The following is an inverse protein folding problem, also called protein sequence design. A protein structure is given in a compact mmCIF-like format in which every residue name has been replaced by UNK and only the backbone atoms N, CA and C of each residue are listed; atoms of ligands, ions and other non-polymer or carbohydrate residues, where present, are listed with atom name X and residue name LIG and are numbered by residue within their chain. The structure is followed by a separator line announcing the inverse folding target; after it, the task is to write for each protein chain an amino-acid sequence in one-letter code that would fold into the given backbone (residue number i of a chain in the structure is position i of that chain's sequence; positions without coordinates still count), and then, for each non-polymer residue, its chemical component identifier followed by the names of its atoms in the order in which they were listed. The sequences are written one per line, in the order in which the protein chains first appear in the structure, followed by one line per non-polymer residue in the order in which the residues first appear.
data_IF_899951909548
#
_entry.id   IF_899951909548
#
_cell.length_a   1.000
_cell.length_b   1.000
_cell.length_c   1.000
_cell.angle_alpha   90.00
_cell.angle_beta   90.00
_cell.angle_gamma   90.00
#
_symmetry.space_group_name_H-M   'P 1'
#
loop_
_entity.id
_entity.type
_entity.pdbx_description
1 polymer ?
#
# COMPACT_ATOMS: atom_id res chain seq x y z
N UNK A 1 14.45 16.52 -0.33
CA UNK A 1 13.58 17.08 -0.47
C UNK A 1 11.94 16.76 0.01
N UNK A 2 11.77 16.83 1.24
CA UNK A 2 10.58 16.42 1.91
C UNK A 2 9.51 15.99 1.22
N UNK A 3 8.88 14.56 0.97
CA UNK A 3 7.80 14.53 0.36
C UNK A 3 6.30 14.02 1.40
N UNK A 4 5.55 14.54 0.94
CA UNK A 4 4.00 15.08 1.94
C UNK A 4 3.23 13.78 1.14
N UNK A 5 3.06 12.62 2.38
CA UNK A 5 1.46 12.09 1.94
C UNK A 5 0.78 11.59 3.19
N UNK A 6 -0.57 11.47 2.69
CA UNK A 6 -1.55 11.53 3.73
C UNK A 6 -1.30 11.86 5.37
N UNK A 7 -0.67 13.17 5.56
CA UNK A 7 -1.11 13.57 6.41
C UNK A 7 0.56 13.62 7.67
N UNK A 8 1.41 12.49 7.54
CA UNK A 8 2.24 12.09 8.09
C UNK A 8 3.52 12.61 6.91
N UNK A 9 4.74 13.54 8.05
CA UNK A 9 5.63 13.39 7.09
C UNK A 9 6.76 12.72 7.22
N UNK A 10 6.90 11.77 5.65
CA UNK A 10 8.03 10.82 5.93
C UNK A 10 9.53 11.42 6.23
N UNK A 11 10.09 10.29 7.01
CA UNK A 11 11.31 10.57 6.81
C UNK A 11 12.24 10.22 5.71
N UNK A 12 12.62 11.17 4.66
CA UNK A 12 13.44 10.79 3.50
C UNK A 12 14.59 9.88 3.59
N UNK A 13 14.65 8.60 4.59
CA UNK A 13 15.38 7.50 4.73
C UNK A 13 14.16 6.16 5.11
N UNK A 14 13.05 6.31 5.18
CA UNK A 14 12.73 5.10 4.85
C UNK A 14 12.25 4.50 3.54
N UNK A 15 12.53 3.25 3.95
CA UNK A 15 12.64 2.38 2.50
C UNK A 15 11.43 2.00 2.08
N UNK A 16 11.29 2.21 0.46
CA UNK A 16 10.24 3.02 -0.57
C UNK A 16 9.57 1.76 -1.23
N UNK A 17 8.69 1.39 -1.32
CA UNK A 17 8.13 0.31 -2.43
C UNK A 17 7.68 0.80 -3.49
N UNK A 18 7.24 -0.15 -4.74
CA UNK A 18 7.05 0.58 -6.12
C UNK A 18 5.10 0.30 -5.96
N UNK A 19 4.52 1.44 -5.94
CA UNK A 19 2.90 0.98 -6.54
C UNK A 19 2.50 1.26 -8.02
N UNK A 20 2.11 0.34 -8.96
CA UNK A 20 1.20 0.65 -9.79
C UNK A 20 -0.11 1.59 -9.99
N UNK A 21 -0.30 2.95 -10.74
CA UNK A 21 -1.47 3.49 -10.91
C UNK A 21 -1.90 3.42 -12.17
N UNK A 22 -3.33 2.98 -12.39
CA UNK A 22 -3.80 3.03 -13.58
C UNK A 22 -3.80 4.30 -14.44
N UNK A 23 -3.46 3.55 -15.82
CA UNK A 23 -2.98 4.82 -16.83
C UNK A 23 -4.21 5.97 -16.79
N UNK A 24 -5.50 5.91 -16.30
CA UNK A 24 -6.49 6.76 -16.69
C UNK A 24 -6.66 7.92 -16.02
N UNK A 25 -5.58 7.78 -14.47
CA UNK A 25 -5.33 9.02 -13.87
C UNK A 25 -4.42 9.74 -14.03
N UNK A 26 -3.41 9.73 -15.12
CA UNK A 26 -2.17 10.21 -15.73
C UNK A 26 -2.34 10.40 -16.85
N UNK A 27 -3.55 11.08 -17.82
CA UNK A 27 -3.62 11.92 -18.66
C UNK A 27 -2.88 12.98 -19.23
N UNK A 28 -1.86 13.53 -18.51
CA UNK A 28 -0.93 14.60 -18.15
C UNK A 28 0.50 14.85 -17.90
N UNK A 29 0.90 13.16 -17.59
CA UNK A 29 2.86 13.53 -17.47
C UNK A 29 3.43 12.41 -18.43
N UNK A 30 4.02 13.04 -19.12
CA UNK A 30 5.00 12.13 -20.06
C UNK A 30 6.31 11.56 -18.95
N UNK A 31 6.20 12.01 -18.10
CA UNK A 31 7.85 11.24 -17.02
C UNK A 31 7.24 9.90 -16.26
N UNK A 32 7.65 8.95 -16.76
CA UNK A 32 7.14 7.78 -16.15
C UNK A 32 7.63 7.39 -15.06
N UNK A 33 8.41 8.29 -13.97
CA UNK A 33 9.26 8.07 -12.51
C UNK A 33 7.65 6.68 -11.86
N UNK A 34 8.24 5.86 -11.55
CA UNK A 34 7.21 4.92 -11.10
C UNK A 34 7.04 5.57 -9.41
N UNK A 35 5.60 5.78 -8.96
CA UNK A 35 4.93 5.86 -7.76
C UNK A 35 5.61 4.94 -6.78
N UNK A 36 6.35 5.83 -5.85
CA UNK A 36 6.20 4.96 -4.75
C UNK A 36 5.94 5.20 -3.16
N UNK A 37 5.90 3.93 -2.44
CA UNK A 37 5.26 4.35 -1.03
C UNK A 37 5.55 4.09 -0.17
N UNK A 38 5.79 4.10 1.17
CA UNK A 38 6.71 3.67 2.03
C UNK A 38 6.29 2.13 2.25
N UNK A 39 7.73 1.32 2.51
CA UNK A 39 7.40 -0.20 2.28
C UNK A 39 6.64 -0.33 3.74
N UNK A 40 6.68 0.55 4.61
CA UNK A 40 5.55 -0.61 5.79
C UNK A 40 4.25 -0.30 5.86
N UNK A 41 3.85 0.72 4.77
CA UNK A 41 2.50 0.84 4.36
C UNK A 41 2.01 -0.26 3.69
N UNK A 42 3.21 -0.83 2.37
CA UNK A 42 3.02 -1.98 1.67
C UNK A 42 3.37 -3.13 2.21
N UNK A 43 3.74 -3.24 2.84
CA UNK A 43 4.19 -4.42 3.96
C UNK A 43 2.73 -4.91 5.46
N UNK A 44 2.05 -3.79 5.37
CA UNK A 44 0.67 -3.87 5.89
C UNK A 44 -0.25 -4.27 5.03
N UNK A 45 -0.12 -3.62 3.49
CA UNK A 45 -1.06 -4.50 2.50
C UNK A 45 -0.93 -5.83 2.19
N UNK A 46 0.45 -6.37 2.02
CA UNK A 46 1.02 -7.90 1.57
C UNK A 46 0.19 -8.81 3.11
N UNK A 47 0.23 -8.25 4.07
CA UNK A 47 0.05 -8.92 5.80
C UNK A 47 -1.73 -8.80 5.18
N UNK A 48 -2.33 -7.82 5.21
CA UNK A 48 -3.59 -8.02 4.63
C UNK A 48 -3.96 -9.37 3.16
N UNK A 49 -3.64 -8.86 2.23
CA UNK A 49 -2.99 -9.40 1.13
C UNK A 49 -3.06 -10.79 1.68
N UNK A 50 -1.92 -11.55 1.74
CA UNK A 50 -1.53 -13.10 2.64
C UNK A 50 -2.98 -13.95 3.25
N UNK A 51 -3.23 -12.71 4.33
CA UNK A 51 -4.64 -13.48 5.34
C UNK A 51 -5.66 -13.72 4.11
N UNK A 52 -6.12 -12.65 3.30
CA UNK A 52 -6.87 -13.35 1.95
C UNK A 52 -6.70 -14.57 1.29
N UNK A 53 -5.37 -14.81 1.59
CA UNK A 53 -5.31 -16.70 0.88
C UNK A 53 -3.99 -16.44 0.07
N UNK A 54 -3.76 -15.45 -0.58
CA UNK A 54 -2.14 -15.08 -1.59
C UNK A 54 -1.16 -15.32 -1.23
N UNK A 55 -0.04 -16.12 -1.65
CA UNK A 55 0.81 -17.42 -1.43
C UNK A 55 2.16 -16.34 -1.87
N UNK A 56 1.87 -15.38 -2.98
CA UNK A 56 3.05 -14.63 -3.28
C UNK A 56 3.88 -13.52 -2.28
N UNK A 57 4.89 -13.75 -2.40
CA UNK A 57 5.99 -12.68 -1.39
C UNK A 57 5.93 -11.74 -1.71
N UNK A 58 6.50 -10.87 -0.49
CA UNK A 58 6.28 -9.08 -0.95
C UNK A 58 7.55 -8.71 -2.23
N UNK A 59 8.40 -9.00 -1.69
CA UNK A 59 9.34 -9.51 -2.95
C UNK A 59 9.05 -9.43 -4.38
N UNK A 60 8.48 -10.83 -4.64
CA UNK A 60 8.36 -11.19 -6.15
C UNK A 60 6.93 -10.14 -6.45
N UNK A 61 6.14 -9.55 -5.67
CA UNK A 61 5.17 -8.62 -6.12
C UNK A 61 5.76 -7.32 -6.49
N UNK A 62 6.43 -6.67 -5.78
CA UNK A 62 7.43 -5.53 -6.03
C UNK A 62 8.38 -5.67 -7.59
N UNK A 63 8.95 -7.12 -7.57
CA UNK A 63 9.66 -7.36 -8.64
C UNK A 63 8.76 -7.33 -10.22
N UNK A 64 7.49 -7.20 -9.94
CA UNK A 64 6.22 -7.14 -10.85
C UNK A 64 5.55 -5.92 -11.29
N UNK A 65 6.01 -4.86 -10.43
CA UNK A 65 6.00 -3.74 -10.60
C UNK A 65 4.75 -3.49 -9.06
N UNK A 66 5.15 -4.04 -8.43
CA UNK A 66 4.19 -3.62 -7.05
C UNK A 66 2.98 -4.10 -6.68
N UNK A 67 2.26 -3.20 -5.72
CA UNK A 67 0.15 -3.48 -5.92
C UNK A 67 -0.14 -2.64 -6.61
N UNK A 68 -1.05 -2.34 -7.13
CA UNK A 68 -2.10 -1.48 -7.68
C UNK A 68 -2.57 -0.06 -6.60
N UNK A 69 -2.34 1.24 -6.58
CA UNK A 69 -2.78 1.96 -5.86
C UNK A 69 -4.09 1.86 -5.00
N UNK A 70 -5.36 1.42 -5.84
CA UNK A 70 -6.56 1.31 -5.29
C UNK A 70 -6.72 -0.12 -4.92
N UNK A 71 -5.55 -1.18 -4.95
CA UNK A 71 -5.68 -2.41 -4.00
C UNK A 71 -4.58 -2.17 -3.03
N UNK A 72 -3.79 -1.43 -2.87
CA UNK A 72 -3.21 -0.91 -1.54
C UNK A 72 -4.58 -0.72 -0.58
N UNK A 73 -5.13 0.48 -1.58
CA UNK A 73 -6.21 1.53 -0.22
C UNK A 73 -7.22 0.34 0.10
N UNK A 74 -7.77 -0.66 -0.98
CA UNK A 74 -8.56 -1.73 -0.42
C UNK A 74 -8.64 -2.72 0.54
N UNK A 75 -7.25 -2.91 0.62
CA UNK A 75 -6.51 -3.96 1.21
C UNK A 75 -5.99 -3.22 2.93
N UNK A 76 -5.90 -2.03 2.79
CA UNK A 76 -5.77 -1.68 4.18
C UNK A 76 -7.16 -0.89 4.62
N UNK A 77 -7.91 -0.60 3.85
CA UNK A 77 -9.78 -0.72 4.35
C UNK A 77 -9.73 -2.01 5.14
N UNK A 78 -10.15 -2.63 4.61
CA UNK A 78 -10.19 -4.47 4.82
C UNK A 78 -9.59 -4.68 6.12
N UNK A 79 -8.30 -4.47 6.24
CA UNK A 79 -7.74 -4.67 7.64
C UNK A 79 -8.28 -3.59 8.84
N UNK A 80 -8.21 -2.27 8.16
CA UNK A 80 -8.79 -2.11 9.10
C UNK A 80 -10.47 -2.19 9.67
N UNK A 81 -11.42 -2.57 8.96
CA UNK A 81 -12.77 -3.53 9.12
C UNK A 81 -12.50 -4.13 9.90
N UNK A 82 -11.26 -5.16 9.66
CA UNK A 82 -11.83 -6.83 10.57
C UNK A 82 -10.37 -6.30 12.05
N UNK A 83 -10.05 -5.02 11.98
CA UNK A 83 -9.66 -4.72 13.69
C UNK A 83 -10.71 -3.68 14.31
N UNK A 84 -11.17 -3.07 13.48
CA UNK A 84 -12.34 -2.60 14.33
C UNK A 84 -13.53 -4.10 14.98
N UNK A 85 -14.23 -4.37 13.95
CA UNK A 85 -14.32 -5.72 14.45
C UNK A 85 -13.92 -6.21 15.53
N UNK A 86 -13.06 -7.03 15.58
CA UNK A 86 -12.21 -7.55 16.19
C UNK A 86 -12.05 -6.58 17.57
N UNK A 87 -12.04 -5.52 18.02
CA UNK A 87 -12.06 -4.75 18.65
C UNK A 87 -13.40 -4.38 19.54
N UNK A 88 -14.62 -4.97 18.99
CA UNK A 88 -15.60 -4.63 19.84
C UNK A 88 -16.21 -5.73 19.92
N UNK A 89 -15.31 -6.92 19.22
CA UNK A 89 -15.62 -8.18 20.39
C UNK A 89 -15.01 -8.52 21.62
N UNK A 90 -13.89 -7.59 22.01
CA UNK A 90 -13.18 -7.64 23.18
C UNK A 90 -14.01 -6.77 24.38
N UNK A 91 -15.42 -6.14 23.56
CA UNK A 91 -16.07 -5.04 24.72
C UNK A 91 -17.54 -5.77 25.06
N UNK A 92 -17.64 -6.99 24.62
CA UNK A 92 -18.86 -7.47 24.95
C UNK A 92 -18.57 -8.23 26.05
#
# INVERSE_FOLDING_TARGET
MKRFYCGRMLNDSEPQGVVQVEHSWFKRNREREPITMPESILRLAHEEYAAQGHSQSFERIQERGGFGVMEVAALLADRVQRLEASNDDFKQ
#
